data_IF_035152195343
#
_entry.id   IF_035152195343
#
_cell.length_a   1.000
_cell.length_b   1.000
_cell.length_c   1.000
_cell.angle_alpha   90.00
_cell.angle_beta   90.00
_cell.angle_gamma   90.00
#
_symmetry.space_group_name_H-M   'P 1'
#
loop_
_entity.id
_entity.type
_entity.pdbx_description
1 polymer ?
#
# COMPACT_ATOMS: atom_id res chain seq x y z
N UNK A 1 -15.48 28.87 -5.27
CA UNK A 1 -14.60 27.67 -5.74
C UNK A 1 -15.35 26.67 -5.61
N UNK A 2 -14.96 25.87 -6.34
CA UNK A 2 -15.82 24.96 -7.17
C UNK A 2 -15.08 23.41 -6.15
N UNK A 3 -16.47 22.84 -5.99
CA UNK A 3 -16.06 21.50 -4.98
C UNK A 3 -14.79 20.62 -5.14
N UNK A 4 -15.07 20.22 -6.53
CA UNK A 4 -13.15 19.90 -6.97
C UNK A 4 -12.30 20.26 -6.73
N UNK A 5 -12.31 22.09 -6.78
CA UNK A 5 -11.40 22.62 -6.54
C UNK A 5 -10.26 22.26 -4.93
N UNK A 6 -11.77 22.27 -3.76
CA UNK A 6 -10.99 21.58 -2.58
C UNK A 6 -10.98 20.71 -2.44
N UNK A 7 -11.44 19.50 -2.89
CA UNK A 7 -10.81 18.08 -3.23
C UNK A 7 -9.74 17.70 -3.27
N UNK A 8 -9.51 18.69 -4.55
CA UNK A 8 -7.76 18.56 -5.29
C UNK A 8 -6.70 19.28 -4.32
N UNK A 9 -7.04 20.59 -3.37
CA UNK A 9 -6.10 21.06 -2.74
C UNK A 9 -6.08 20.45 -1.39
N UNK A 10 -7.46 19.19 -0.98
CA UNK A 10 -6.45 18.67 0.03
C UNK A 10 -5.95 17.32 -0.59
N UNK A 11 -6.28 16.51 -1.28
CA UNK A 11 -5.62 15.31 -2.20
C UNK A 11 -4.41 15.23 -1.95
N UNK A 12 -3.41 16.40 -2.65
CA UNK A 12 -2.23 16.68 -3.32
C UNK A 12 -1.60 16.37 -2.18
N UNK A 13 -1.79 17.28 -0.99
CA UNK A 13 -0.88 17.23 0.00
C UNK A 13 -1.08 15.83 0.99
N UNK A 14 -2.16 15.47 0.77
CA UNK A 14 -2.60 14.15 1.60
C UNK A 14 -1.76 12.60 0.47
N UNK A 15 -1.64 13.06 -0.27
CA UNK A 15 -0.84 12.18 -1.45
C UNK A 15 0.56 12.13 -1.34
N UNK A 16 0.73 13.51 -1.19
CA UNK A 16 2.23 13.88 -0.99
C UNK A 16 2.82 12.90 0.12
N UNK A 17 2.53 13.20 1.69
CA UNK A 17 2.39 12.94 2.65
C UNK A 17 2.32 11.54 3.07
N UNK A 18 1.67 10.79 2.40
CA UNK A 18 1.31 9.55 1.98
C UNK A 18 2.33 8.78 1.64
N UNK A 19 2.95 8.82 0.60
CA UNK A 19 4.15 8.98 -0.33
C UNK A 19 5.08 9.37 0.35
N UNK A 20 5.85 10.15 1.24
CA UNK A 20 6.51 10.48 1.91
C UNK A 20 6.78 9.01 3.41
N UNK A 21 5.68 9.14 3.93
CA UNK A 21 5.53 8.15 5.29
C UNK A 21 5.44 6.76 4.63
N UNK A 22 5.72 6.50 3.42
CA UNK A 22 5.30 5.41 2.84
C UNK A 22 6.69 4.60 2.66
N UNK A 23 7.63 5.80 2.26
CA UNK A 23 9.07 5.94 2.05
C UNK A 23 9.73 5.45 3.31
N UNK A 24 9.43 6.15 4.45
CA UNK A 24 10.67 5.93 5.67
C UNK A 24 9.88 4.83 5.68
N UNK A 25 9.31 3.72 5.81
CA UNK A 25 9.10 2.32 5.84
C UNK A 25 10.43 1.58 6.20
N UNK A 26 11.26 1.17 5.46
CA UNK A 26 12.45 0.95 5.77
C UNK A 26 13.69 1.83 6.58
N UNK A 27 13.94 2.88 6.47
CA UNK A 27 14.33 3.72 7.51
C UNK A 27 14.21 2.93 9.11
N UNK A 28 13.13 3.09 9.41
CA UNK A 28 12.07 2.28 10.95
C UNK A 28 12.58 0.93 10.69
N UNK A 29 12.44 0.28 9.72
CA UNK A 29 11.74 -1.41 9.98
C UNK A 29 13.31 -2.02 9.72
N UNK A 30 14.58 -1.14 8.97
CA UNK A 30 15.77 -2.23 9.09
C UNK A 30 16.42 -2.37 9.87
N UNK A 31 16.36 -1.03 10.92
CA UNK A 31 17.15 -0.91 12.27
C UNK A 31 16.99 -2.38 12.95
N UNK A 32 15.53 -2.11 13.05
CA UNK A 32 14.56 -3.27 14.21
C UNK A 32 15.15 -4.69 13.55
N UNK A 33 15.01 -4.94 12.42
CA UNK A 33 15.50 -6.79 11.93
C UNK A 33 16.40 -6.31 11.93
N UNK A 34 17.72 -5.73 11.65
CA UNK A 34 18.93 -5.90 11.96
C UNK A 34 19.36 -6.49 13.26
N UNK A 35 18.56 -5.46 14.38
CA UNK A 35 18.74 -5.91 15.89
C UNK A 35 18.31 -6.98 16.17
N UNK A 36 17.84 -8.13 15.27
CA UNK A 36 17.55 -9.31 15.83
C UNK A 36 15.76 -9.70 15.88
N UNK A 37 14.62 -8.56 15.68
CA UNK A 37 13.35 -8.09 15.67
C UNK A 37 12.93 -9.05 14.79
N UNK A 38 11.91 -9.82 14.58
CA UNK A 38 11.22 -10.39 13.57
C UNK A 38 10.44 -9.81 13.20
N UNK A 39 9.93 -9.95 12.15
CA UNK A 39 8.69 -9.44 10.93
C UNK A 39 8.00 -8.87 11.09
N UNK A 40 7.13 -10.20 12.09
CA UNK A 40 5.45 -10.32 12.46
C UNK A 40 5.71 -9.81 14.06
N UNK A 41 6.69 -9.57 14.52
CA UNK A 41 7.27 -8.51 15.96
C UNK A 41 6.96 -7.11 15.53
N UNK A 42 7.34 -6.89 14.51
CA UNK A 42 7.61 -5.42 14.13
C UNK A 42 5.99 -4.96 13.18
N UNK A 43 5.72 -5.94 12.71
CA UNK A 43 4.15 -5.68 11.74
C UNK A 43 3.02 -5.90 13.17
N UNK A 44 3.48 -6.88 13.99
CA UNK A 44 2.25 -6.29 15.34
C UNK A 44 2.29 -5.20 15.94
N UNK A 45 3.03 -4.90 16.59
CA UNK A 45 3.26 -3.45 17.04
C UNK A 45 2.76 -2.57 16.17
N UNK A 46 3.50 -2.60 15.01
CA UNK A 46 3.11 -1.29 14.02
C UNK A 46 1.28 -1.20 13.83
N UNK A 47 1.07 -2.29 13.81
CA UNK A 47 -0.61 -2.30 13.54
C UNK A 47 -1.10 -2.45 14.63
N UNK A 48 -0.65 -2.82 15.73
CA UNK A 48 -1.48 -2.56 17.04
C UNK A 48 -1.54 -1.30 17.41
N UNK A 49 -0.74 -0.28 17.65
CA UNK A 49 -0.39 1.40 17.73
C UNK A 49 -1.55 1.87 16.66
N UNK A 50 -1.16 1.69 15.75
CA UNK A 50 -2.15 1.71 14.60
C UNK A 50 -3.84 2.10 15.07
N UNK A 51 -3.95 0.58 15.35
CA UNK A 51 -5.89 0.26 15.77
C UNK A 51 -5.94 1.38 17.21
N UNK A 52 -5.20 1.10 18.03
CA UNK A 52 -4.64 2.10 19.41
C UNK A 52 -5.22 3.26 18.54
N UNK A 53 -4.59 4.27 18.14
CA UNK A 53 -4.52 5.72 17.69
C UNK A 53 -5.88 5.77 17.13
N UNK A 54 -6.29 4.81 15.50
CA UNK A 54 -7.59 4.79 15.05
C UNK A 54 -8.55 4.91 15.57
N UNK A 55 -8.38 3.95 16.82
CA UNK A 55 -9.51 3.81 17.45
C UNK A 55 -9.86 5.11 18.31
N UNK A 56 -8.91 5.45 18.95
CA UNK A 56 -9.00 6.15 20.11
C UNK A 56 -9.83 7.83 19.21
N UNK A 57 -9.62 8.35 18.06
CA UNK A 57 -9.59 8.45 17.19
C UNK A 57 -11.17 9.07 16.90
N UNK A 58 -11.46 7.91 16.34
CA UNK A 58 -12.99 7.40 15.88
C UNK A 58 -13.97 7.15 17.47
N UNK A 59 -13.07 7.24 18.36
CA UNK A 59 -14.18 6.77 19.56
C UNK A 59 -14.54 8.64 19.56
N UNK A 60 -13.50 9.24 19.67
CA UNK A 60 -13.84 10.86 20.55
C UNK A 60 -14.36 11.43 19.18
N UNK A 61 -14.18 11.03 17.62
CA UNK A 61 -15.06 11.85 16.63
C UNK A 61 -16.54 11.44 16.76
N UNK A 62 -16.98 10.44 17.62
CA UNK A 62 -18.29 9.68 17.70
C UNK A 62 -18.67 8.76 16.21
N UNK A 63 -18.07 8.38 15.45
CA UNK A 63 -18.26 7.29 14.52
C UNK A 63 -18.68 6.20 14.81
N UNK A 64 -19.61 6.19 14.00
CA UNK A 64 -20.62 5.01 14.13
C UNK A 64 -19.78 3.73 13.77
N UNK A 65 -19.82 2.63 14.64
CA UNK A 65 -19.23 1.32 14.60
C UNK A 65 -19.98 0.23 13.92
N UNK A 66 -20.98 0.70 13.74
CA UNK A 66 -22.39 -0.41 13.02
C UNK A 66 -21.70 -1.39 11.80
N UNK A 67 -21.73 -2.45 11.69
CA UNK A 67 -20.85 -2.55 10.63
C UNK A 67 -21.70 -4.17 9.98
N UNK A 68 -22.12 -4.71 9.01
CA UNK A 68 -22.81 -5.45 8.29
C UNK A 68 -22.24 -6.82 8.40
N UNK A 69 -23.01 -8.12 8.79
CA UNK A 69 -21.59 -9.03 8.37
C UNK A 69 -21.02 -9.22 7.08
N UNK A 70 -21.54 -9.15 5.86
CA UNK A 70 -20.90 -8.81 4.34
C UNK A 70 -20.15 -7.79 4.77
N UNK A 71 -19.93 -6.76 5.31
CA UNK A 71 -18.91 -5.38 5.09
C UNK A 71 -17.92 -6.21 6.13
N UNK A 72 -17.92 -6.88 7.31
CA UNK A 72 -17.09 -7.68 8.18
C UNK A 72 -16.09 -8.50 7.38
N UNK A 73 -17.09 -9.60 6.70
CA UNK A 73 -16.13 -10.29 6.13
C UNK A 73 -15.12 -9.77 4.76
N UNK A 74 -15.78 -8.61 4.36
CA UNK A 74 -14.67 -8.04 2.99
C UNK A 74 -13.64 -7.14 3.97
N UNK A 75 -13.82 -6.91 4.62
CA UNK A 75 -12.87 -6.12 5.56
C UNK A 75 -11.52 -6.84 5.95
N UNK A 76 -12.17 -8.09 6.84
CA UNK A 76 -11.09 -9.35 6.93
C UNK A 76 -10.58 -9.41 5.28
N UNK A 77 -10.88 -10.02 4.23
CA UNK A 77 -10.13 -10.22 3.80
C UNK A 77 -9.44 -9.21 2.95
N UNK A 78 -9.76 -7.28 3.23
CA UNK A 78 -9.03 -6.34 2.71
C UNK A 78 -7.55 -6.40 4.34
N UNK A 79 -8.03 -6.86 5.13
CA UNK A 79 -6.72 -6.81 6.30
C UNK A 79 -5.66 -8.32 5.82
N UNK A 80 -6.22 -9.11 5.80
CA UNK A 80 -5.82 -10.33 5.12
C UNK A 80 -4.37 -10.10 3.65
N UNK A 81 -4.87 -9.12 2.90
CA UNK A 81 -4.27 -8.89 2.02
C UNK A 81 -3.72 -8.04 2.05
N UNK A 82 -3.54 -6.43 2.96
CA UNK A 82 -3.07 -5.56 3.32
C UNK A 82 -1.50 -5.92 3.68
N UNK A 83 -2.02 -7.57 4.80
CA UNK A 83 -1.07 -7.83 5.94
C UNK A 83 0.13 -8.81 4.60
N UNK A 84 -0.51 -9.65 4.30
CA UNK A 84 0.36 -10.48 3.40
C UNK A 84 0.77 -9.29 2.81
N UNK A 85 0.78 -8.31 1.65
CA UNK A 85 1.31 -7.64 0.71
C UNK A 85 2.68 -6.62 2.16
N UNK A 86 2.10 -6.62 3.09
CA UNK A 86 3.31 -5.60 4.00
C UNK A 86 4.71 -6.58 4.65
N UNK A 87 4.05 -8.27 5.16
CA UNK A 87 4.90 -9.49 5.16
C UNK A 87 5.86 -9.68 3.98
N UNK A 88 5.08 -9.84 2.67
CA UNK A 88 6.11 -10.08 1.41
C UNK A 88 7.24 -9.16 1.01
N UNK A 89 6.75 -7.56 1.50
CA UNK A 89 7.77 -6.47 1.66
C UNK A 89 8.92 -6.45 2.37
N UNK A 90 8.38 -6.54 3.86
CA UNK A 90 9.46 -6.74 4.64
C UNK A 90 10.30 -8.00 4.59
N UNK A 91 9.77 -9.17 3.93
CA UNK A 91 11.14 -9.86 4.07
C UNK A 91 11.80 -10.06 2.83
N UNK A 92 11.54 -9.33 1.27
CA UNK A 92 11.80 -8.92 0.73
C UNK A 92 13.07 -8.12 0.86
N UNK A 93 13.27 -7.38 2.10
CA UNK A 93 14.35 -6.97 2.63
C UNK A 93 15.61 -7.36 2.83
N UNK A 94 15.50 -8.51 3.08
CA UNK A 94 16.36 -9.09 3.45
C UNK A 94 17.21 -10.04 2.47
N UNK A 95 16.63 -10.08 1.00
CA UNK A 95 17.17 -10.44 0.23
C UNK A 95 17.45 -9.60 -0.87
N UNK A 96 17.19 -8.13 -1.02
CA UNK A 96 17.52 -7.20 -1.73
C UNK A 96 17.02 -5.80 -1.41
N UNK A 97 17.93 -4.88 -1.48
CA UNK A 97 18.16 -3.14 -1.00
C UNK A 97 16.60 -3.19 -0.67
N UNK A 98 16.42 -2.55 0.20
CA UNK A 98 15.26 -1.85 0.74
C UNK A 98 14.68 -1.04 -0.04
N UNK A 99 15.59 -0.20 -0.37
CA UNK A 99 15.10 0.84 -1.24
C UNK A 99 14.64 0.27 -3.01
N UNK A 100 14.99 -0.53 -3.21
CA UNK A 100 14.94 -1.36 -4.72
C UNK A 100 13.45 -2.34 -4.27
N UNK A 101 13.40 -3.18 -3.39
CA UNK A 101 11.92 -3.60 -2.79
C UNK A 101 10.55 -2.40 -2.77
N UNK A 102 10.88 -1.89 -1.77
CA UNK A 102 9.85 -0.45 -1.77
C UNK A 102 9.65 0.05 -3.18
N UNK A 103 10.58 0.34 -4.37
CA UNK A 103 10.36 0.69 -5.46
C UNK A 103 9.62 -0.36 -6.10
N UNK A 104 9.84 -1.94 -6.07
CA UNK A 104 9.07 -2.41 -7.31
C UNK A 104 7.97 -2.31 -6.62
N UNK A 105 7.28 -2.44 -5.22
CA UNK A 105 6.18 -2.58 -4.71
C UNK A 105 5.24 -1.33 -5.68
N UNK A 106 5.72 -0.11 -5.55
CA UNK A 106 4.96 1.30 -6.32
C UNK A 106 4.74 0.94 -7.83
N UNK A 107 5.00 -0.51 -8.41
CA UNK A 107 4.73 -0.85 -9.53
C UNK A 107 2.79 -1.44 -9.69
N UNK A 108 2.47 -1.15 -8.09
CA UNK A 108 0.98 -1.86 -7.63
C UNK A 108 0.29 -1.08 -9.13
N UNK A 109 0.14 0.28 -9.57
CA UNK A 109 -0.47 0.51 -10.03
C UNK A 109 -0.93 0.47 -11.23
N UNK A 110 0.48 -0.01 -12.06
CA UNK A 110 0.21 -0.72 -13.25
C UNK A 110 -0.43 -2.44 -13.48
N UNK A 111 -0.04 -3.11 -11.93
CA UNK A 111 -0.83 -3.99 -12.12
C UNK A 111 -2.44 -3.90 -11.70
N UNK A 112 -2.71 -2.93 -11.15
CA UNK A 112 -4.33 -2.62 -10.83
C UNK A 112 -4.67 -2.35 -12.56
N UNK A 113 -3.82 -1.76 -13.27
CA UNK A 113 -4.47 -1.11 -15.17
C UNK A 113 -4.41 -2.18 -15.51
N UNK A 114 -3.36 -2.83 -15.47
CA UNK A 114 -3.75 -4.44 -16.25
C UNK A 114 -4.55 -5.26 -16.10
N UNK A 115 -5.00 -5.85 -14.77
CA UNK A 115 -6.12 -6.18 -13.46
C UNK A 115 -7.59 -5.98 -14.64
N UNK A 116 -7.37 -3.86 -14.32
CA UNK A 116 -9.10 -3.14 -15.13
C UNK A 116 -9.21 -3.48 -16.24
N UNK A 117 -8.21 -3.62 -17.13
CA UNK A 117 -8.05 -3.87 -18.37
C UNK A 117 -8.94 -5.21 -18.82
N UNK A 118 -8.31 -6.31 -18.16
CA UNK A 118 -9.31 -7.57 -17.99
C UNK A 118 -10.77 -7.29 -17.78
N UNK A 119 -10.76 -6.83 -16.62
CA UNK A 119 -12.63 -6.37 -16.38
C UNK A 119 -12.83 -5.15 -16.87
N UNK A 120 -12.88 -5.42 -18.44
CA UNK A 120 -12.83 -4.59 -19.76
C UNK A 120 -13.16 -2.98 -19.05
N UNK A 121 -12.07 -2.19 -17.80
CA UNK A 121 -12.43 -0.73 -17.64
C UNK A 121 -11.04 -0.61 -18.55
N UNK A 122 -11.13 0.30 -19.48
CA UNK A 122 -9.37 0.75 -19.83
C UNK A 122 -9.30 1.92 -18.89
N UNK A 123 -8.20 2.18 -18.64
CA UNK A 123 -7.45 3.11 -17.73
C UNK A 123 -7.57 4.38 -18.80
N UNK A 124 -7.63 5.79 -18.26
CA UNK A 124 -7.92 7.06 -18.95
C UNK A 124 -5.87 6.75 -19.40
N UNK A 125 -6.21 8.04 -20.62
CA UNK A 125 -4.24 7.97 -21.08
C UNK A 125 -3.51 8.79 -19.76
N UNK A 126 -3.48 9.39 -18.58
CA UNK A 126 -2.69 9.92 -18.07
C UNK A 126 -2.22 8.48 -16.95
N UNK A 127 -3.12 7.67 -16.96
CA UNK A 127 -2.50 6.72 -16.17
C UNK A 127 -1.44 5.74 -16.90
N UNK A 128 -1.59 5.42 -18.19
CA UNK A 128 -0.45 4.91 -19.16
C UNK A 128 0.78 5.65 -18.85
N UNK A 129 0.87 7.13 -18.84
CA UNK A 129 2.13 8.02 -18.44
C UNK A 129 2.30 7.46 -17.23
N UNK A 130 2.19 7.77 -16.28
CA UNK A 130 2.30 7.21 -14.94
C UNK A 130 2.85 5.82 -14.83
N UNK A 131 2.38 4.87 -15.18
CA UNK A 131 3.01 3.61 -16.08
C UNK A 131 3.92 3.99 -16.49
N UNK A 132 4.33 4.31 -17.68
CA UNK A 132 6.15 4.69 -18.22
C UNK A 132 6.91 5.16 -17.46
N UNK A 133 6.40 6.30 -16.72
CA UNK A 133 7.25 7.42 -15.61
C UNK A 133 7.32 6.34 -14.65
N UNK A 134 6.89 5.79 -13.93
CA UNK A 134 7.16 4.45 -13.08
C UNK A 134 8.41 3.29 -13.26
N UNK A 135 8.15 2.43 -14.29
CA UNK A 135 8.89 1.83 -14.94
C UNK A 135 10.18 2.65 -15.16
N UNK A 136 10.08 4.20 -15.91
CA UNK A 136 11.48 4.52 -16.26
C UNK A 136 12.16 4.68 -14.89
N UNK A 137 11.73 5.16 -13.73
CA UNK A 137 12.23 5.73 -12.69
C UNK A 137 12.75 3.98 -11.66
N UNK A 138 12.31 3.08 -12.42
CA UNK A 138 12.42 1.61 -11.59
C UNK A 138 13.88 1.36 -12.30
N UNK A 139 13.84 1.46 -13.13
CA UNK A 139 14.89 1.23 -14.74
C UNK A 139 16.41 2.21 -14.02
N UNK A 140 16.05 3.41 -13.90
CA UNK A 140 17.10 4.49 -13.36
C UNK A 140 17.56 4.11 -12.36
N UNK A 141 16.72 3.52 -11.25
CA UNK A 141 17.46 3.07 -9.53
C UNK A 141 18.14 2.04 -9.61
N UNK A 142 17.95 0.74 -10.92
CA UNK A 142 18.78 -0.49 -11.01
C UNK A 142 19.65 -0.06 -11.61
N UNK A 143 20.01 1.29 -12.10
CA UNK A 143 21.36 1.48 -13.35
C UNK A 143 22.44 2.20 -12.18
N UNK A 144 21.87 2.62 -11.03
CA UNK A 144 22.59 3.42 -9.80
C UNK A 144 23.52 2.21 -9.15
N UNK A 145 25.02 3.20 -9.20
CA UNK A 145 26.21 2.60 -8.77
C UNK A 145 26.33 1.14 -7.90
N UNK A 146 25.34 1.06 -7.45
CA UNK A 146 26.03 0.02 -6.38
C UNK A 146 25.42 -1.54 -7.40
N UNK A 147 26.28 -2.18 -6.89
CA UNK A 147 25.60 -3.63 -7.22
C UNK A 147 24.94 -4.25 -6.70
N UNK A 148 23.65 -3.66 -7.21
CA UNK A 148 22.15 -4.25 -6.43
C UNK A 148 23.00 -6.16 -6.35
N UNK A 149 22.96 -6.27 -5.56
CA UNK A 149 22.36 -8.32 -5.63
C UNK A 149 21.11 -8.49 -5.56
N UNK A 150 20.86 -8.79 -7.12
CA UNK A 150 19.60 -8.75 -7.23
C UNK A 150 19.31 -10.46 -6.90
N UNK A 151 18.88 -10.73 -6.12
CA UNK A 151 18.15 -11.74 -5.68
C UNK A 151 16.52 -11.90 -6.46
N UNK A 152 16.60 -13.02 -7.22
CA UNK A 152 15.41 -13.52 -7.60
C UNK A 152 13.91 -13.36 -6.69
N UNK A 153 14.33 -14.16 -5.40
CA UNK A 153 13.85 -14.47 -4.22
C UNK A 153 13.07 -12.89 -3.83
N UNK A 154 13.87 -11.86 -3.63
CA UNK A 154 13.41 -10.79 -3.22
C UNK A 154 12.81 -10.15 -4.23
N UNK A 155 12.80 -9.88 -5.43
CA UNK A 155 12.13 -9.23 -6.35
C UNK A 155 10.89 -10.38 -6.78
N UNK A 156 10.57 -11.71 -6.56
CA UNK A 156 9.36 -12.49 -6.44
C UNK A 156 8.41 -11.83 -5.35
N UNK A 157 9.25 -11.42 -3.96
CA UNK A 157 8.38 -11.07 -2.79
C UNK A 157 7.90 -9.62 -2.76
N UNK A 158 8.41 -8.85 -3.91
CA UNK A 158 8.33 -7.23 -3.96
C UNK A 158 6.95 -7.46 -4.83
N UNK A 159 7.43 -8.21 -6.17
CA UNK A 159 6.19 -8.66 -6.94
C UNK A 159 4.48 -8.80 -6.49
N UNK A 160 5.09 -10.25 -5.42
CA UNK A 160 3.98 -10.77 -4.38
C UNK A 160 3.46 -9.48 -3.63
N UNK A 161 4.35 -8.59 -3.08
CA UNK A 161 3.75 -7.75 -2.27
C UNK A 161 3.02 -6.85 -3.13
N UNK A 162 3.33 -6.07 -4.56
CA UNK A 162 2.58 -4.96 -4.88
C UNK A 162 1.22 -5.85 -5.97
N UNK A 163 1.16 -7.04 -6.11
CA UNK A 163 -0.20 -7.53 -6.35
C UNK A 163 -1.03 -8.02 -5.28
N UNK A 164 -0.80 -8.50 -3.87
CA UNK A 164 -1.85 -8.47 -3.14
C UNK A 164 -2.32 -7.22 -2.76
N UNK A 165 -1.65 -6.10 -2.46
CA UNK A 165 -1.79 -4.92 -2.23
C UNK A 165 -2.88 -4.42 -4.02
N UNK A 166 -2.62 -4.49 -5.25
CA UNK A 166 -3.04 -4.19 -6.43
C UNK A 166 -4.71 -4.85 -6.22
N UNK A 167 -4.51 -5.99 -5.78
CA UNK A 167 -5.92 -6.79 -5.22
C UNK A 167 -6.46 -5.93 -4.25
N UNK A 168 -6.17 -5.45 -3.09
CA UNK A 168 -6.48 -4.71 -1.85
C UNK A 168 -7.00 -3.48 -2.61
N UNK A 169 -6.61 -2.91 -3.51
CA UNK A 169 -6.72 -1.22 -3.64
C UNK A 169 -8.71 -1.63 -4.80
N UNK A 170 -8.15 -2.66 -5.58
CA UNK A 170 -9.28 -3.35 -6.40
C UNK A 170 -10.47 -3.43 -6.20
N UNK A 171 -10.70 -3.95 -5.07
CA UNK A 171 -11.37 -4.47 -4.08
C UNK A 171 -11.87 -3.42 -3.35
N UNK A 172 -11.59 -2.61 -2.49
CA UNK A 172 -12.04 -1.28 -2.25
C UNK A 172 -12.51 -0.34 -3.12
N UNK A 173 -12.05 -0.52 -4.42
CA UNK A 173 -13.01 0.46 -4.97
C UNK A 173 -14.21 -0.02 -5.98
N UNK A 174 -14.03 -1.38 -5.91
CA UNK A 174 -15.07 -2.03 -6.63
C UNK A 174 -16.49 -2.64 -5.44
N UNK A 175 -15.89 -2.86 -4.44
CA UNK A 175 -16.78 -3.04 -3.47
C UNK A 175 -17.83 -2.47 -3.10
N UNK A 176 -19.42 -3.08 -3.33
CA UNK A 176 -20.89 -2.22 -2.94
C UNK A 176 -20.89 -1.75 -1.50
N UNK A 177 -20.43 -2.93 -0.87
CA UNK A 177 -20.29 -3.33 0.73
C UNK A 177 -19.62 -2.01 1.39
N UNK A 178 -18.55 -1.95 0.67
CA UNK A 178 -17.66 -0.61 1.80
C UNK A 178 -17.83 0.71 1.03
N UNK A 179 -18.45 1.02 0.02
CA UNK A 179 -19.15 2.19 -0.76
C UNK A 179 -19.63 2.82 0.43
N UNK A 180 -20.34 2.32 1.37
CA UNK A 180 -20.99 3.07 2.63
C UNK A 180 -20.30 3.30 3.54
N UNK A 181 -19.15 2.49 3.80
CA UNK A 181 -18.03 2.60 5.19
C UNK A 181 -17.77 4.20 4.75
N UNK A 182 -17.48 4.88 6.37
CA UNK A 182 -16.77 6.18 5.88
C UNK A 182 -14.92 5.81 5.77
N UNK A 183 -14.28 6.20 4.65
CA UNK A 183 -13.08 6.35 5.13
C UNK A 183 -12.13 5.81 6.04
N UNK A 184 -12.41 6.83 7.33
CA UNK A 184 -11.38 6.63 8.65
C UNK A 184 -12.12 5.05 9.11
N UNK A 185 -12.87 4.45 9.37
CA UNK A 185 -13.10 3.35 9.49
C UNK A 185 -13.16 2.05 8.83
N UNK A 186 -13.06 2.37 7.45
CA UNK A 186 -12.55 1.54 6.47
C UNK A 186 -10.64 1.20 6.72
N UNK A 187 -10.50 2.35 7.61
CA UNK A 187 -8.60 2.07 7.78
C UNK A 187 -8.54 1.67 8.96
N UNK A 188 -9.22 1.56 10.58
CA UNK A 188 -9.47 0.96 10.86
C UNK A 188 -9.38 -0.28 11.22
#
# INVERSE_FOLDING_TARGET
MNKLSKNALIGYPAGIITGITYGLNPLFGMPLMNNGASIESILFFRYLFAVILLGAFLVVTKHNFRITAKQAVTLLILGLLFTSSSICLFQAYNYIASGLATTLVFLYPVLVAIIMVFLRVIPSWPVWLAIVATFGGVLIMMQGNGSYNINPTGVALSLGSATAYALFIIIINRSKAIAEISNTLLTF
#
